data_IF_786992802858
#
_entry.id   IF_786992802858
#
_cell.length_a   1.000
_cell.length_b   1.000
_cell.length_c   1.000
_cell.angle_alpha   90.00
_cell.angle_beta   90.00
_cell.angle_gamma   90.00
#
_symmetry.space_group_name_H-M   'P 1'
#
loop_
_entity.id
_entity.type
_entity.pdbx_description
1 polymer ?
#
# COMPACT_ATOMS: atom_id res chain seq x y z
N UNK A 1 -13.31 -24.87 23.75
CA UNK A 1 -12.55 -24.41 22.29
C UNK A 1 -13.38 -22.77 21.91
N UNK A 2 -14.68 -23.13 21.42
CA UNK A 2 -15.40 -22.04 21.34
C UNK A 2 -15.27 -20.88 22.77
N UNK A 3 -15.83 -21.38 24.41
CA UNK A 3 -15.41 -20.30 25.14
C UNK A 3 -14.18 -19.51 25.26
N UNK A 4 -12.88 -20.42 24.83
CA UNK A 4 -11.28 -20.28 25.04
C UNK A 4 -11.40 -18.78 23.82
N UNK A 5 -11.68 -19.08 22.61
CA UNK A 5 -11.84 -18.10 21.43
C UNK A 5 -12.34 -16.85 21.62
N UNK A 6 -13.74 -16.92 22.45
CA UNK A 6 -14.51 -15.53 22.43
C UNK A 6 -13.48 -15.01 23.78
N UNK A 7 -13.05 -15.72 24.88
CA UNK A 7 -12.39 -14.87 25.65
C UNK A 7 -10.98 -14.19 25.29
N UNK A 8 -10.38 -15.18 24.15
CA UNK A 8 -9.45 -14.67 23.24
C UNK A 8 -9.55 -13.59 22.96
N UNK A 9 -10.46 -12.71 21.90
CA UNK A 9 -10.92 -12.52 20.76
C UNK A 9 -11.04 -11.34 21.64
N UNK A 10 -12.34 -11.20 22.99
CA UNK A 10 -12.35 -10.14 24.37
C UNK A 10 -11.06 -9.52 24.54
N UNK A 11 -10.31 -10.48 25.24
CA UNK A 11 -8.67 -9.99 25.50
C UNK A 11 -8.21 -9.15 24.62
N UNK A 12 -7.99 -9.51 23.31
CA UNK A 12 -7.18 -8.67 22.35
C UNK A 12 -8.27 -7.47 21.86
N UNK A 13 -9.48 -7.57 21.73
CA UNK A 13 -9.89 -6.54 21.70
C UNK A 13 -10.03 -5.06 22.52
N UNK A 14 -10.21 -5.40 24.03
CA UNK A 14 -9.69 -4.81 25.21
C UNK A 14 -8.20 -4.11 24.72
N UNK A 15 -7.74 -5.11 24.71
CA UNK A 15 -6.11 -4.56 24.28
C UNK A 15 -5.74 -3.58 23.24
N UNK A 16 -6.60 -4.11 22.55
CA UNK A 16 -6.64 -2.70 21.38
C UNK A 16 -6.97 -1.78 21.44
N UNK A 17 -8.35 -1.49 21.94
CA UNK A 17 -8.60 -0.37 22.61
C UNK A 17 -7.80 0.47 23.40
N UNK A 18 -6.90 -0.11 24.35
CA UNK A 18 -5.72 0.41 25.03
C UNK A 18 -4.66 1.51 24.38
N UNK A 19 -4.95 0.67 23.04
CA UNK A 19 -3.43 1.37 22.18
C UNK A 19 -4.26 2.51 21.29
N UNK A 20 -5.75 2.28 20.85
CA UNK A 20 -6.43 3.66 19.97
C UNK A 20 -5.67 4.77 20.62
N UNK A 21 -5.39 5.68 20.05
CA UNK A 21 -6.02 6.97 19.98
C UNK A 21 -6.65 7.86 19.16
N UNK A 22 -7.17 9.26 19.81
CA UNK A 22 -7.96 10.18 18.92
C UNK A 22 -7.61 10.92 17.71
N UNK A 23 -7.56 10.63 16.72
CA UNK A 23 -7.46 11.24 15.30
C UNK A 23 -7.53 12.77 15.24
N UNK A 24 -7.98 13.04 16.41
CA UNK A 24 -7.61 15.00 16.97
C UNK A 24 -6.01 15.05 17.06
N UNK A 25 -5.58 14.26 17.49
CA UNK A 25 -4.26 14.53 17.68
C UNK A 25 -3.33 14.96 16.43
N UNK A 26 -3.68 14.16 15.24
CA UNK A 26 -3.18 14.64 13.85
C UNK A 26 -3.85 15.46 13.27
N UNK A 27 -5.04 15.66 13.38
CA UNK A 27 -6.10 17.09 13.05
C UNK A 27 -5.72 18.30 13.34
N UNK A 28 -4.93 18.32 14.67
CA UNK A 28 -4.86 19.93 15.21
C UNK A 28 -3.46 20.49 14.55
N UNK A 29 -3.09 19.78 14.15
CA UNK A 29 -2.13 20.27 13.12
C UNK A 29 -2.12 20.96 12.09
N UNK A 30 -3.26 20.63 11.53
CA UNK A 30 -4.01 21.13 10.04
C UNK A 30 -4.24 22.70 9.76
N UNK A 31 -4.80 23.08 10.77
CA UNK A 31 -5.12 24.60 11.05
C UNK A 31 -4.47 25.46 10.91
N UNK A 32 -3.02 25.32 11.15
CA UNK A 32 -1.59 25.83 10.95
C UNK A 32 -1.11 25.75 9.55
N UNK A 33 -1.16 24.37 9.28
CA UNK A 33 -0.36 24.20 7.81
C UNK A 33 -1.28 24.79 6.87
N UNK A 34 -2.49 25.10 6.98
CA UNK A 34 -3.67 25.12 6.24
C UNK A 34 -3.37 27.14 6.11
N UNK A 35 -3.42 27.69 7.46
CA UNK A 35 -3.29 29.03 7.06
C UNK A 35 -2.26 29.47 6.14
N UNK A 36 -0.63 28.48 6.47
CA UNK A 36 0.12 29.19 6.06
C UNK A 36 0.49 29.14 4.47
N UNK A 37 -0.12 28.19 4.55
CA UNK A 37 -0.12 27.05 2.80
C UNK A 37 -1.06 28.57 2.07
N UNK A 38 -2.65 29.34 2.98
CA UNK A 38 -3.08 29.54 2.15
C UNK A 38 -2.89 31.52 1.97
N UNK A 39 -1.47 31.80 2.91
CA UNK A 39 -1.00 32.49 2.66
C UNK A 39 0.07 32.57 1.63
N UNK A 40 0.76 31.85 1.90
CA UNK A 40 2.04 31.87 0.70
C UNK A 40 1.33 31.86 -0.81
N UNK A 41 0.24 31.14 -0.96
CA UNK A 41 -0.45 31.10 -2.34
C UNK A 41 -1.18 32.14 -2.86
N UNK A 42 -1.67 33.10 -1.66
CA UNK A 42 -2.50 33.83 -2.01
C UNK A 42 -4.32 33.82 -2.24
N UNK A 43 -4.42 32.30 -1.60
CA UNK A 43 -5.77 31.99 -1.52
C UNK A 43 -6.66 31.71 -0.65
N UNK A 44 -7.91 32.03 -0.57
CA UNK A 44 -8.31 32.10 0.98
C UNK A 44 -8.93 30.73 0.96
N UNK A 45 -8.40 30.35 2.30
CA UNK A 45 -9.54 28.51 2.39
C UNK A 45 -10.09 28.65 3.93
N UNK A 46 -10.96 27.55 4.14
CA UNK A 46 -11.53 27.56 5.48
C UNK A 46 -11.45 26.21 5.49
N UNK A 47 -10.56 25.28 6.48
CA UNK A 47 -10.68 24.06 6.95
C UNK A 47 -11.63 23.59 7.58
N UNK A 48 -12.66 23.05 7.64
CA UNK A 48 -13.61 22.33 8.57
C UNK A 48 -13.52 20.68 9.42
N UNK A 49 -13.11 20.16 10.35
CA UNK A 49 -12.97 19.14 10.95
C UNK A 49 -13.76 18.24 11.05
N UNK A 50 -14.53 17.24 11.19
CA UNK A 50 -15.21 16.21 11.40
C UNK A 50 -15.04 15.14 12.26
N UNK A 51 -15.37 14.51 12.96
CA UNK A 51 -15.51 13.30 13.60
C UNK A 51 -13.64 12.82 14.32
N UNK A 52 -13.50 13.94 15.20
CA UNK A 52 -11.92 14.00 15.64
C UNK A 52 -11.86 13.15 16.72
N UNK A 53 -13.02 12.23 17.14
CA UNK A 53 -13.01 11.87 18.35
C UNK A 53 -12.99 10.17 17.95
N UNK A 54 -12.58 10.13 16.42
CA UNK A 54 -12.48 9.07 16.01
C UNK A 54 -11.44 8.58 16.31
N UNK A 55 -11.27 6.87 16.81
CA UNK A 55 -10.35 6.33 17.15
C UNK A 55 -9.38 5.33 16.47
N UNK A 56 -8.05 5.95 15.94
CA UNK A 56 -7.54 5.01 15.51
C UNK A 56 -5.72 4.31 16.07
N UNK A 57 -5.51 3.42 15.41
CA UNK A 57 -4.13 2.63 16.62
C UNK A 57 -3.14 3.82 16.05
N UNK A 58 -2.53 3.72 17.57
CA UNK A 58 -1.30 5.26 17.75
C UNK A 58 0.10 4.90 16.31
N UNK A 59 -0.16 3.93 15.95
CA UNK A 59 1.17 3.27 14.42
C UNK A 59 0.53 3.76 13.79
N UNK A 60 -0.65 3.76 13.56
CA UNK A 60 -1.28 4.40 12.17
C UNK A 60 -1.45 5.95 12.03
N UNK A 61 -2.21 6.54 13.14
CA UNK A 61 -2.13 7.47 13.90
C UNK A 61 -0.38 8.64 13.32
N UNK A 62 0.46 8.06 14.22
CA UNK A 62 2.08 8.10 13.44
C UNK A 62 2.01 8.56 12.06
N UNK A 63 2.14 7.33 10.97
CA UNK A 63 2.01 7.49 9.98
C UNK A 63 1.19 8.42 8.99
N UNK A 64 0.06 8.31 9.24
CA UNK A 64 -1.56 9.22 8.41
C UNK A 64 -0.99 10.44 8.01
N UNK A 65 -0.07 11.07 9.16
CA UNK A 65 0.20 12.52 9.29
C UNK A 65 0.75 13.14 7.88
N UNK A 66 1.59 12.15 7.53
CA UNK A 66 2.52 12.89 6.15
C UNK A 66 1.53 12.96 4.71
N UNK A 67 0.78 11.81 4.75
CA UNK A 67 0.07 11.26 3.35
C UNK A 67 -1.75 12.33 3.58
N UNK A 68 -1.85 12.73 4.67
CA UNK A 68 -3.06 14.11 4.64
C UNK A 68 -2.17 15.05 4.51
N UNK A 69 -0.90 15.61 5.03
CA UNK A 69 -0.50 16.71 4.99
C UNK A 69 -0.18 16.83 3.38
N UNK A 70 -0.13 16.07 2.51
CA UNK A 70 -0.08 15.82 1.00
C UNK A 70 -1.16 16.17 0.67
N UNK A 71 -1.97 16.25 1.00
CA UNK A 71 -3.46 15.70 0.38
C UNK A 71 -3.88 17.38 0.48
N UNK A 72 -4.01 17.81 1.49
CA UNK A 72 -4.12 19.33 1.93
C UNK A 72 -3.36 20.16 0.97
N UNK A 73 -2.14 19.47 0.98
CA UNK A 73 -1.67 20.58 0.41
C UNK A 73 -1.65 20.75 -1.18
N UNK A 74 -1.88 19.47 -1.60
CA UNK A 74 -2.40 19.00 -3.23
C UNK A 74 -4.26 19.98 -3.45
N UNK A 75 -4.73 19.93 -2.40
CA UNK A 75 -6.11 20.65 -2.51
C UNK A 75 -5.55 22.30 -2.70
N UNK A 76 -4.62 22.65 -2.24
CA UNK A 76 -4.35 24.45 -1.90
C UNK A 76 -3.94 24.57 -2.98
N UNK A 77 -3.22 24.41 -3.42
CA UNK A 77 -1.96 24.45 -4.35
C UNK A 77 -2.61 24.29 -5.82
N UNK A 78 -3.45 22.90 -6.14
CA UNK A 78 -3.91 22.84 -6.98
C UNK A 78 -5.23 22.90 -7.39
N UNK A 79 -6.18 22.37 -6.62
CA UNK A 79 -7.36 22.07 -6.37
C UNK A 79 -8.26 23.83 -6.54
N UNK A 80 -7.99 24.14 -5.16
CA UNK A 80 -8.95 25.45 -4.75
C UNK A 80 -8.66 26.82 -5.65
N UNK A 81 -8.56 27.20 -6.25
CA UNK A 81 -8.94 28.38 -7.10
C UNK A 81 -8.75 29.62 -6.23
N UNK A 82 -8.12 30.78 -7.26
CA UNK A 82 -8.18 32.21 -6.35
C UNK A 82 -9.58 32.81 -6.34
N UNK A 83 -9.38 33.61 -5.30
CA UNK A 83 -10.76 33.89 -5.13
C UNK A 83 -11.43 35.05 -6.57
N UNK A 84 -11.04 35.66 -7.46
CA UNK A 84 -11.00 36.34 -8.50
C UNK A 84 -11.66 34.87 -9.53
N UNK A 85 -11.43 33.85 -9.72
CA UNK A 85 -11.79 32.72 -10.26
C UNK A 85 -12.81 31.73 -9.56
N UNK A 86 -12.94 32.21 -8.50
CA UNK A 86 -13.81 31.56 -7.88
C UNK A 86 -15.49 32.43 -8.26
N UNK A 87 -15.45 33.49 -7.96
CA UNK A 87 -16.34 34.39 -8.37
C UNK A 87 -16.96 34.75 -9.97
N UNK A 88 -15.49 34.50 -10.64
CA UNK A 88 -16.54 33.86 -12.13
C UNK A 88 -17.37 32.20 -12.15
N UNK A 89 -17.02 31.71 -11.35
CA UNK A 89 -17.65 30.29 -11.23
C UNK A 89 -19.13 30.34 -10.29
N UNK A 90 -19.30 31.38 -9.47
CA UNK A 90 -20.37 31.47 -8.87
C UNK A 90 -20.19 30.66 -7.37
N UNK A 91 -18.43 30.58 -7.04
CA UNK A 91 -18.69 29.74 -6.14
C UNK A 91 -18.24 31.04 -4.41
N UNK A 92 -18.50 30.79 -3.36
CA UNK A 92 -17.84 31.19 -2.42
C UNK A 92 -16.01 31.71 -2.42
N UNK A 93 -15.90 33.08 -1.87
CA UNK A 93 -14.69 33.30 -1.93
C UNK A 93 -13.93 32.89 -1.40
N UNK A 94 -14.60 32.50 0.01
CA UNK A 94 -13.10 30.93 0.66
C UNK A 94 -13.47 29.96 0.30
N UNK A 95 -12.55 29.29 -0.17
CA UNK A 95 -12.55 27.57 -0.63
C UNK A 95 -13.08 27.04 0.95
N UNK A 96 -13.21 25.62 0.64
CA UNK A 96 -13.56 24.53 1.84
C UNK A 96 -12.93 23.49 1.65
N UNK A 97 -12.03 23.41 2.38
CA UNK A 97 -11.65 22.05 2.65
C UNK A 97 -11.94 21.29 3.79
N UNK A 98 -12.71 20.07 3.78
CA UNK A 98 -13.45 18.95 4.98
C UNK A 98 -12.26 18.40 4.97
N UNK A 99 -11.68 17.78 6.40
CA UNK A 99 -11.95 16.51 6.93
C UNK A 99 -12.03 15.88 7.90
N UNK A 100 -12.61 14.56 7.89
CA UNK A 100 -13.64 13.98 8.27
C UNK A 100 -12.50 12.34 8.71
N UNK A 101 -13.09 11.65 9.65
CA UNK A 101 -13.45 11.00 10.53
C UNK A 101 -14.09 10.03 10.80
N UNK A 102 -14.64 8.83 10.55
CA UNK A 102 -15.53 8.00 10.83
C UNK A 102 -15.28 6.72 11.27
N UNK A 103 -15.78 5.72 11.64
CA UNK A 103 -15.95 4.21 12.06
C UNK A 103 -16.79 3.89 10.83
N UNK A 104 -16.58 3.01 10.18
CA UNK A 104 -17.46 1.99 9.11
C UNK A 104 -17.21 0.61 9.44
N UNK A 105 -17.65 0.01 9.87
CA UNK A 105 -17.52 -1.50 10.38
C UNK A 105 -16.12 -2.09 11.16
N UNK A 106 -15.27 -2.60 10.53
CA UNK A 106 -13.77 -2.80 11.10
C UNK A 106 -12.45 -2.12 10.13
N UNK A 107 -12.91 -1.01 9.83
CA UNK A 107 -12.36 0.21 9.21
C UNK A 107 -12.54 1.69 9.88
N UNK A 108 -11.57 2.49 9.95
CA UNK A 108 -11.58 3.95 9.94
C UNK A 108 -11.21 4.36 8.32
N UNK A 109 -12.52 5.04 7.94
CA UNK A 109 -12.72 6.15 7.18
C UNK A 109 -12.15 7.07 7.60
N UNK A 110 -11.14 7.90 6.43
CA UNK A 110 -10.57 8.91 6.77
C UNK A 110 -10.85 10.09 5.10
N UNK A 111 -10.76 11.10 5.35
CA UNK A 111 -11.39 11.95 3.83
C UNK A 111 -11.27 12.65 3.60
N UNK A 112 -10.85 13.32 3.01
CA UNK A 112 -10.38 14.73 2.58
C UNK A 112 -11.09 15.36 1.51
N UNK A 113 -11.94 16.54 1.06
CA UNK A 113 -12.46 16.90 0.48
C UNK A 113 -12.27 18.51 0.39
N UNK A 114 -12.16 18.77 -1.15
CA UNK A 114 -11.98 20.23 -1.55
C UNK A 114 -13.03 20.72 -2.40
N UNK A 115 -13.91 21.67 -2.49
CA UNK A 115 -14.66 22.76 -3.42
C UNK A 115 -13.89 23.32 -4.47
N UNK A 116 -12.59 22.54 -5.00
CA UNK A 116 -11.94 23.34 -5.76
C UNK A 116 -12.64 23.10 -7.33
N UNK A 117 -11.91 23.27 -8.53
CA UNK A 117 -12.12 22.78 -9.85
C UNK A 117 -12.65 21.65 -10.07
N UNK A 118 -11.91 20.75 -9.19
CA UNK A 118 -11.37 19.23 -9.48
C UNK A 118 -10.96 18.75 -10.62
N UNK A 119 -10.77 17.13 -10.51
CA UNK A 119 -9.69 17.06 -11.68
C UNK A 119 -10.00 16.87 -13.17
N UNK A 120 -9.61 17.02 -14.25
CA UNK A 120 -10.14 17.25 -15.15
C UNK A 120 -9.51 15.91 -16.00
N UNK A 121 -10.38 14.91 -16.39
CA UNK A 121 -9.76 13.34 -16.96
C UNK A 121 -8.73 13.54 -18.05
N UNK A 122 -9.02 14.54 -18.93
CA UNK A 122 -9.02 15.35 -20.56
C UNK A 122 -7.54 15.35 -20.13
N UNK A 123 -6.95 16.09 -18.97
CA UNK A 123 -5.81 16.47 -18.82
C UNK A 123 -5.04 15.38 -18.17
N UNK A 124 -5.20 14.37 -17.46
CA UNK A 124 -5.05 13.17 -17.51
C UNK A 124 -4.93 12.08 -18.62
N UNK A 125 -5.64 12.14 -19.33
CA UNK A 125 -5.04 10.94 -20.65
C UNK A 125 -4.21 11.83 -21.42
N UNK A 126 -4.27 12.83 -21.64
CA UNK A 126 -2.97 13.52 -22.02
C UNK A 126 -1.82 13.42 -21.47
N UNK A 127 -1.42 13.73 -20.59
CA UNK A 127 -0.35 13.52 -19.36
C UNK A 127 0.01 11.97 -19.57
N UNK A 128 -1.05 10.72 -19.26
CA UNK A 128 -0.26 9.28 -19.25
C UNK A 128 0.16 9.16 -21.07
N UNK A 129 -0.32 9.87 -21.86
CA UNK A 129 -0.04 9.24 -23.26
C UNK A 129 1.41 10.23 -23.57
N UNK A 130 2.08 11.48 -22.97
CA UNK A 130 3.08 11.75 -23.11
C UNK A 130 4.32 10.99 -22.08
N UNK A 131 3.53 10.74 -21.40
CA UNK A 131 4.89 9.59 -20.49
C UNK A 131 5.01 8.42 -20.84
N UNK A 132 3.92 8.06 -21.80
CA UNK A 132 3.84 6.86 -22.12
C UNK A 132 3.47 5.71 -21.61
N UNK A 133 2.41 5.84 -19.86
CA UNK A 133 2.26 4.79 -19.37
C UNK A 133 1.22 4.24 -19.72
N UNK A 134 0.21 4.79 -20.98
CA UNK A 134 -0.71 4.04 -21.14
C UNK A 134 -1.10 4.48 -23.16
N UNK A 135 -1.27 3.81 -24.32
CA UNK A 135 -1.83 4.02 -25.08
C UNK A 135 -3.09 4.77 -25.32
N UNK A 136 -3.53 5.58 -26.55
CA UNK A 136 -4.98 6.19 -26.41
C UNK A 136 -5.88 4.90 -26.86
N UNK A 137 -5.81 3.65 -26.98
CA UNK A 137 -6.34 2.72 -27.16
C UNK A 137 -7.09 2.01 -26.18
N UNK A 138 -5.69 2.05 -25.21
CA UNK A 138 -6.30 1.57 -23.83
C UNK A 138 -7.11 2.75 -22.74
N UNK A 139 -6.65 3.80 -22.96
CA UNK A 139 -7.15 4.89 -22.24
C UNK A 139 -8.89 5.41 -22.79
N UNK A 140 -9.30 4.53 -24.21
CA UNK A 140 -10.75 4.96 -24.62
C UNK A 140 -11.52 3.93 -24.15
N UNK A 141 -10.80 3.13 -23.66
CA UNK A 141 -11.32 1.54 -22.72
C UNK A 141 -11.62 1.37 -21.13
N UNK A 142 -11.10 2.92 -20.37
CA UNK A 142 -11.03 3.25 -19.14
C UNK A 142 -12.12 3.67 -19.04
N UNK A 143 -12.53 3.51 -17.79
CA UNK A 143 -13.41 4.33 -16.81
C UNK A 143 -13.55 5.91 -16.76
N UNK A 144 -13.97 6.37 -15.93
CA UNK A 144 -13.36 7.75 -15.29
C UNK A 144 -12.72 7.66 -14.27
N UNK A 145 -13.39 6.26 -13.09
CA UNK A 145 -12.52 5.97 -12.05
C UNK A 145 -11.20 5.34 -12.36
N UNK A 146 -10.68 4.90 -13.14
CA UNK A 146 -9.61 4.15 -13.70
C UNK A 146 -8.65 5.04 -13.96
N UNK A 147 -9.28 6.13 -14.83
CA UNK A 147 -8.51 7.36 -15.41
C UNK A 147 -8.04 8.03 -14.55
N UNK A 148 -8.50 8.08 -13.33
CA UNK A 148 -8.56 9.02 -12.03
C UNK A 148 -7.26 8.37 -11.06
N UNK A 149 -7.58 7.39 -11.39
CA UNK A 149 -6.20 6.26 -10.68
C UNK A 149 -5.00 6.33 -11.04
N UNK A 150 -4.86 6.71 -12.21
CA UNK A 150 -3.47 6.73 -12.92
C UNK A 150 -2.97 7.81 -12.07
N UNK A 151 -3.31 8.99 -11.12
CA UNK A 151 -3.01 10.07 -10.55
C UNK A 151 -1.79 9.69 -9.49
N UNK A 152 -1.71 8.28 -9.44
CA UNK A 152 -0.86 7.59 -7.93
C UNK A 152 0.02 6.65 -8.79
N UNK A 153 0.02 6.78 -9.80
CA UNK A 153 1.52 5.76 -10.78
C UNK A 153 2.72 6.84 -10.72
N UNK A 154 3.61 6.14 -10.36
CA UNK A 154 5.14 6.30 -10.17
C UNK A 154 5.21 7.68 -11.36
N UNK A 155 6.07 8.68 -10.75
CA UNK A 155 6.07 9.68 -11.56
C UNK A 155 5.06 10.75 -12.50
N UNK A 156 3.60 10.10 -11.97
CA UNK A 156 2.44 10.70 -12.67
C UNK A 156 2.30 12.51 -11.54
N UNK A 157 2.52 13.19 -12.61
CA UNK A 157 2.23 14.43 -11.89
C UNK A 157 1.45 15.77 -12.97
N UNK A 158 0.88 17.00 -12.29
CA UNK A 158 -0.03 17.20 -12.96
C UNK A 158 0.61 18.90 -13.44
N UNK A 159 1.67 19.11 -12.86
CA UNK A 159 2.50 20.18 -13.07
C UNK A 159 3.35 20.18 -14.06
N UNK A 160 3.29 21.38 -14.85
CA UNK A 160 3.69 21.59 -15.97
C UNK A 160 5.16 22.26 -15.58
N UNK A 161 5.75 22.57 -14.63
CA UNK A 161 7.09 22.72 -14.30
C UNK A 161 7.58 21.82 -13.22
N UNK A 162 8.86 20.95 -14.27
CA UNK A 162 9.90 20.17 -12.97
C UNK A 162 10.06 21.39 -12.65
N UNK A 163 9.14 21.48 -11.11
CA UNK A 163 9.96 22.50 -10.00
C UNK A 163 11.36 21.78 -9.62
N UNK A 164 11.90 22.30 -9.84
CA UNK A 164 13.51 22.01 -9.34
C UNK A 164 13.37 22.10 -7.77
N UNK A 165 13.97 20.83 -7.13
CA UNK A 165 13.98 21.04 -5.47
C UNK A 165 12.56 20.27 -4.71
N UNK A 166 11.84 19.80 -5.82
CA UNK A 166 10.87 18.41 -5.48
C UNK A 166 11.61 17.43 -5.65
N UNK A 167 12.02 16.89 -4.29
CA UNK A 167 12.93 15.98 -3.26
C UNK A 167 12.19 14.29 -4.20
N UNK A 168 12.81 13.60 -4.32
CA UNK A 168 12.06 11.84 -4.86
C UNK A 168 10.80 11.12 -3.90
N UNK A 169 9.99 12.01 -3.57
CA UNK A 169 8.87 11.04 -2.44
C UNK A 169 7.89 11.54 -2.49
N UNK A 170 7.81 13.15 -3.04
CA UNK A 170 6.56 14.28 -2.71
C UNK A 170 5.50 13.83 -3.96
N UNK A 171 5.20 13.09 -4.57
CA UNK A 171 4.28 12.18 -5.28
C UNK A 171 3.07 11.85 -4.39
N UNK A 172 2.16 11.10 -5.21
CA UNK A 172 0.47 10.95 -4.54
C UNK A 172 0.66 9.10 -4.75
N UNK A 173 1.63 9.08 -6.25
CA UNK A 173 2.52 7.39 -5.49
C UNK A 173 2.93 7.33 -3.96
N UNK A 174 3.85 7.99 -3.91
CA UNK A 174 4.01 8.16 -2.17
C UNK A 174 2.91 8.23 -1.05
N UNK A 175 2.02 8.84 -1.39
CA UNK A 175 0.77 8.53 -0.36
C UNK A 175 0.08 7.09 -0.38
N UNK A 176 -0.24 7.06 -2.05
CA UNK A 176 -0.91 5.33 -2.05
C UNK A 176 0.07 4.15 -1.68
N UNK A 177 1.95 4.74 -1.58
CA UNK A 177 2.28 3.09 -1.12
C UNK A 177 2.20 3.08 -0.01
N UNK A 178 2.09 4.74 0.98
CA UNK A 178 1.95 4.61 2.11
C UNK A 178 0.62 4.08 2.67
N UNK A 179 -0.25 4.69 2.23
CA UNK A 179 -2.25 3.74 2.40
C UNK A 179 -2.02 2.24 2.80
N UNK A 180 -1.24 1.38 1.65
CA UNK A 180 -1.14 -0.07 1.06
C UNK A 180 -0.59 -0.71 2.10
N UNK A 181 1.27 0.08 2.26
CA UNK A 181 1.89 0.03 3.36
C UNK A 181 0.91 -0.66 4.74
N UNK A 182 -0.06 0.37 4.97
CA UNK A 182 -0.60 0.30 6.68
C UNK A 182 -2.24 -0.69 5.69
N UNK A 183 -2.04 -1.16 4.92
CA UNK A 183 -3.21 -2.39 4.68
C UNK A 183 -4.56 -1.76 4.35
N UNK A 184 -4.23 -0.38 4.31
CA UNK A 184 -5.00 0.11 3.39
C UNK A 184 -5.70 0.61 1.93
N UNK A 185 -6.83 1.19 2.12
CA UNK A 185 -7.25 1.32 0.24
C UNK A 185 -7.41 3.08 -0.08
N UNK A 186 -7.10 3.59 -0.87
CA UNK A 186 -7.20 4.87 -0.96
C UNK A 186 -7.97 4.56 -2.47
N UNK A 187 -9.11 5.67 -2.38
CA UNK A 187 -9.98 6.00 -3.71
C UNK A 187 -10.07 7.89 -3.61
N UNK A 188 -10.02 8.03 -5.11
CA UNK A 188 -10.39 9.57 -5.68
C UNK A 188 -11.61 10.05 -6.22
N UNK A 189 -12.65 10.60 -5.41
CA UNK A 189 -13.83 10.47 -6.45
C UNK A 189 -13.70 12.70 -6.91
N UNK A 190 -14.15 12.73 -7.92
CA UNK A 190 -13.69 13.98 -8.50
C UNK A 190 -14.95 14.46 -9.35
N UNK A 191 -15.00 15.86 -9.30
CA UNK A 191 -15.93 16.08 -10.31
C UNK A 191 -15.34 17.83 -10.67
N UNK A 192 -15.65 18.13 -12.38
CA UNK A 192 -15.47 19.02 -12.85
C UNK A 192 -16.20 20.67 -12.16
N UNK A 193 -15.73 21.12 -11.52
CA UNK A 193 -16.11 22.53 -10.71
C UNK A 193 -16.82 22.01 -9.60
N UNK A 194 -17.04 20.82 -9.18
CA UNK A 194 -17.29 20.10 -8.06
C UNK A 194 -16.73 20.60 -6.75
N UNK A 195 -15.51 19.96 -7.19
CA UNK A 195 -13.97 19.82 -5.90
C UNK A 195 -13.82 18.35 -6.42
N UNK A 196 -13.16 17.74 -5.09
CA UNK A 196 -12.60 16.61 -5.26
C UNK A 196 -12.89 15.93 -4.03
N UNK A 197 -12.80 14.71 -3.81
CA UNK A 197 -12.97 14.00 -2.38
C UNK A 197 -12.18 12.70 -2.73
N UNK A 198 -11.09 12.49 -1.59
CA UNK A 198 -9.83 11.53 -1.36
C UNK A 198 -10.45 10.45 -0.09
N UNK A 199 -10.91 9.57 -0.47
CA UNK A 199 -11.38 8.49 0.70
C UNK A 199 -10.45 7.21 1.00
N UNK A 200 -9.92 7.27 2.11
CA UNK A 200 -9.02 6.78 2.48
C UNK A 200 -9.81 5.47 3.58
N UNK A 201 -9.11 4.58 3.44
CA UNK A 201 -10.13 3.12 4.41
C UNK A 201 -9.15 2.12 4.99
N UNK A 202 -9.01 2.81 6.33
CA UNK A 202 -7.63 1.72 6.60
C UNK A 202 -8.25 0.75 8.26
N UNK A 203 -7.37 -0.45 8.28
CA UNK A 203 -8.66 -1.39 8.95
C UNK A 203 -8.13 -0.68 10.23
N UNK A 204 -9.11 -1.18 11.16
CA UNK A 204 -8.72 -0.76 12.90
C UNK A 204 -7.67 -1.28 13.57
N UNK A 205 -7.01 -2.07 13.01
CA UNK A 205 -5.88 -2.97 13.71
C UNK A 205 -4.59 -2.99 12.51
N UNK A 206 -3.67 -3.24 13.27
CA UNK A 206 -2.52 -3.84 12.53
C UNK A 206 -3.09 -4.92 11.67
N UNK A 207 -2.49 -5.12 10.76
CA UNK A 207 -3.00 -6.30 9.79
C UNK A 207 -2.42 -7.69 10.06
N UNK A 208 -3.57 -8.46 10.99
CA UNK A 208 -3.25 -9.84 11.25
C UNK A 208 -3.11 -10.30 9.56
N UNK A 209 -2.83 -11.21 9.19
CA UNK A 209 -2.58 -12.03 8.28
C UNK A 209 -2.19 -13.42 8.57
N UNK A 210 -3.01 -14.52 7.58
CA UNK A 210 -2.20 -15.63 7.80
C UNK A 210 -1.17 -15.55 6.92
N UNK A 211 0.09 -16.52 7.17
CA UNK A 211 1.16 -17.07 6.42
C UNK A 211 1.74 -18.40 7.17
N UNK A 212 2.24 -18.81 5.57
CA UNK A 212 3.16 -20.42 5.65
C UNK A 212 4.21 -19.40 5.78
N UNK A 213 4.59 -20.60 7.29
CA UNK A 213 6.32 -19.88 7.31
C UNK A 213 7.13 -20.79 6.84
N UNK A 214 8.14 -20.52 6.49
CA UNK A 214 9.43 -21.46 5.82
C UNK A 214 10.91 -21.32 6.60
N UNK A 215 11.59 -22.05 6.56
CA UNK A 215 12.98 -21.89 6.86
C UNK A 215 14.73 -21.84 5.58
N UNK A 216 14.65 -20.79 5.22
CA UNK A 216 15.86 -20.38 4.53
C UNK A 216 17.19 -19.97 4.88
N UNK A 217 18.19 -21.00 4.61
CA UNK A 217 19.17 -20.47 5.01
C UNK A 217 19.17 -20.31 6.59
N UNK A 218 18.33 -21.07 7.35
CA UNK A 218 18.25 -21.18 8.81
C UNK A 218 17.67 -19.36 9.31
N UNK A 219 17.26 -19.01 8.72
CA UNK A 219 15.75 -18.03 8.76
C UNK A 219 14.67 -18.25 8.50
N UNK A 220 13.46 -17.61 9.41
CA UNK A 220 12.20 -17.93 9.16
C UNK A 220 11.67 -16.77 8.62
N UNK A 221 10.82 -17.13 7.38
CA UNK A 221 10.54 -16.19 6.69
C UNK A 221 8.49 -16.75 6.83
N UNK A 222 8.06 -15.56 6.39
CA UNK A 222 6.41 -15.59 6.73
C UNK A 222 6.04 -15.47 4.72
N UNK A 223 5.16 -16.45 3.95
CA UNK A 223 4.61 -16.15 3.05
C UNK A 223 2.90 -15.84 3.03
N UNK A 224 2.27 -14.75 2.39
CA UNK A 224 0.64 -14.22 2.61
C UNK A 224 -0.08 -16.23 2.11
N UNK A 225 -0.63 -16.51 2.75
CA UNK A 225 -1.75 -17.65 2.52
C UNK A 225 -2.54 -17.40 0.90
N UNK A 226 -2.65 -16.02 0.66
CA UNK A 226 -3.39 -15.71 -0.10
C UNK A 226 -2.78 -15.77 -1.54
N UNK A 227 -1.57 -15.79 -1.74
CA UNK A 227 -0.59 -15.86 -2.74
C UNK A 227 -0.25 -16.87 -2.99
N UNK A 228 -0.65 -18.23 -2.40
CA UNK A 228 -0.10 -19.82 -1.48
C UNK A 228 -1.55 -20.64 -2.65
N UNK A 229 -1.14 -21.26 -3.86
CA UNK A 229 -1.52 -22.03 -4.54
C UNK A 229 -1.31 -23.39 -3.93
N UNK A 230 -0.58 -24.60 -4.04
CA UNK A 230 0.36 -25.56 -3.29
C UNK A 230 1.72 -25.77 -2.75
N UNK A 231 1.62 -26.99 -2.00
CA UNK A 231 2.88 -26.84 -1.44
C UNK A 231 3.25 -28.06 -2.39
N UNK A 232 4.18 -28.54 -2.56
CA UNK A 232 4.54 -29.88 -3.43
C UNK A 232 6.11 -30.50 -3.22
N UNK A 233 6.52 -31.13 -3.06
CA UNK A 233 7.90 -31.93 -2.86
C UNK A 233 8.26 -32.28 -4.15
N UNK A 234 9.36 -32.20 -4.76
CA UNK A 234 10.52 -32.42 -6.53
C UNK A 234 11.82 -32.87 -5.58
N UNK A 235 11.68 -33.58 -6.52
CA UNK A 235 13.42 -33.93 -7.01
C UNK A 235 14.50 -33.51 -8.01
N UNK A 236 15.39 -33.11 -7.28
CA UNK A 236 16.40 -32.54 -8.32
C UNK A 236 16.19 -33.26 -9.69
N UNK A 237 16.37 -34.58 -10.12
CA UNK A 237 15.68 -34.81 -11.45
C UNK A 237 14.55 -34.12 -12.06
N UNK A 238 13.36 -33.81 -11.23
CA UNK A 238 12.56 -33.25 -12.09
C UNK A 238 12.54 -32.03 -12.77
N UNK A 239 13.64 -31.50 -11.82
CA UNK A 239 14.37 -29.62 -12.27
C UNK A 239 15.18 -30.32 -13.93
N UNK A 240 14.22 -29.20 -15.02
CA UNK A 240 14.82 -29.10 -16.13
C UNK A 240 15.49 -27.49 -16.38
N UNK A 241 16.52 -27.41 -17.01
CA UNK A 241 17.20 -26.02 -17.35
C UNK A 241 16.68 -25.56 -18.72
N UNK A 242 16.18 -24.22 -19.15
CA UNK A 242 15.43 -23.73 -19.86
C UNK A 242 16.42 -21.94 -20.11
N UNK A 243 17.69 -21.85 -20.94
CA UNK A 243 17.39 -20.49 -21.04
C UNK A 243 18.14 -20.01 -19.76
N UNK A 244 18.86 -20.90 -19.01
CA UNK A 244 19.19 -20.47 -17.88
C UNK A 244 18.76 -20.23 -16.56
N UNK A 245 17.33 -20.95 -16.72
CA UNK A 245 15.87 -20.73 -16.21
C UNK A 245 15.81 -22.34 -15.63
N UNK A 246 15.56 -22.56 -14.25
CA UNK A 246 15.05 -24.06 -13.63
C UNK A 246 13.37 -23.94 -13.84
N UNK A 247 13.13 -24.82 -14.45
CA UNK A 247 11.35 -25.40 -14.54
C UNK A 247 11.18 -26.69 -14.87
N UNK A 248 9.64 -27.36 -13.84
CA UNK A 248 9.55 -28.24 -13.92
C UNK A 248 8.20 -28.28 -14.48
N UNK A 249 7.64 -29.31 -15.05
CA UNK A 249 6.15 -29.50 -15.57
C UNK A 249 5.43 -29.59 -14.14
N UNK A 250 4.17 -29.62 -13.65
CA UNK A 250 3.24 -29.01 -13.01
C UNK A 250 2.20 -29.59 -13.49
N UNK A 251 1.39 -31.11 -13.81
CA UNK A 251 -0.06 -30.87 -14.31
C UNK A 251 0.17 -30.75 -15.81
N UNK A 252 1.45 -30.84 -16.46
CA UNK A 252 1.02 -30.50 -18.16
C UNK A 252 1.93 -28.90 -18.10
N UNK A 253 1.47 -28.07 -17.01
CA UNK A 253 2.07 -26.57 -17.37
C UNK A 253 3.74 -26.74 -16.40
N UNK A 254 4.02 -25.57 -17.22
CA UNK A 254 5.51 -25.08 -17.31
C UNK A 254 5.81 -23.97 -16.12
N UNK A 255 6.25 -24.41 -14.89
CA UNK A 255 6.44 -23.98 -13.58
C UNK A 255 7.84 -23.18 -13.68
N UNK A 256 7.97 -22.37 -13.91
CA UNK A 256 9.08 -21.57 -12.74
C UNK A 256 9.66 -21.94 -11.68
N UNK A 257 10.78 -22.46 -11.86
CA UNK A 257 11.21 -22.29 -10.47
C UNK A 257 11.98 -21.37 -10.33
N UNK A 258 12.42 -20.77 -8.95
CA UNK A 258 13.18 -20.02 -8.26
C UNK A 258 13.26 -20.11 -6.75
N UNK A 259 15.00 -20.08 -6.78
CA UNK A 259 15.68 -20.47 -5.79
C UNK A 259 15.27 -18.54 -4.86
N UNK A 260 14.43 -19.01 -3.54
CA UNK A 260 14.62 -18.07 -2.58
C UNK A 260 15.80 -17.28 -1.94
N UNK A 261 17.05 -18.78 -1.61
CA UNK A 261 18.18 -18.14 -1.35
C UNK A 261 19.05 -16.73 -1.98
N UNK A 262 18.86 -17.38 -3.65
CA UNK A 262 19.65 -16.40 -4.50
C UNK A 262 18.93 -15.06 -4.21
N UNK A 263 17.44 -15.06 -4.44
CA UNK A 263 16.61 -13.50 -4.77
C UNK A 263 17.25 -13.21 -3.25
N UNK A 264 17.12 -13.64 -2.43
CA UNK A 264 17.45 -13.35 -0.81
C UNK A 264 18.88 -12.64 -0.68
N UNK A 265 20.00 -12.72 -1.36
CA UNK A 265 20.97 -12.87 -1.15
C UNK A 265 21.74 -13.38 -0.35
N UNK A 266 21.40 -14.92 -0.02
CA UNK A 266 21.85 -15.70 1.04
C UNK A 266 22.80 -16.61 0.55
N UNK A 267 22.68 -16.54 -1.28
CA UNK A 267 23.70 -17.71 -1.66
C UNK A 267 25.04 -17.93 -0.83
N UNK A 268 25.30 -19.09 -0.23
CA UNK A 268 26.53 -19.30 0.15
C UNK A 268 27.31 -20.49 -0.22
N UNK A 269 27.25 -20.33 -1.89
CA UNK A 269 27.66 -21.14 -2.41
C UNK A 269 27.18 -22.65 -2.53
N UNK A 270 26.03 -23.03 -1.88
CA UNK A 270 25.32 -24.47 -1.92
C UNK A 270 24.64 -25.01 -3.00
N UNK A 271 24.69 -25.68 -3.82
CA UNK A 271 23.86 -25.94 -5.03
C UNK A 271 22.99 -27.36 -4.19
N UNK A 272 22.04 -27.75 -4.76
CA UNK A 272 21.25 -28.55 -4.34
C UNK A 272 21.92 -30.12 -4.46
N UNK A 273 22.52 -30.51 -3.60
CA UNK A 273 23.95 -31.53 -3.61
C UNK A 273 23.38 -33.18 -3.37
N UNK A 274 21.58 -33.23 -2.95
CA UNK A 274 21.36 -34.53 -2.75
C UNK A 274 20.12 -34.67 -3.90
N UNK A 275 20.68 -35.09 -5.02
CA UNK A 275 19.86 -35.91 -5.69
C UNK A 275 18.47 -36.85 -5.75
N UNK A 276 18.85 -37.25 -4.39
CA UNK A 276 17.83 -38.37 -4.05
C UNK A 276 16.65 -37.83 -2.62
N UNK A 277 17.28 -36.60 -1.95
CA UNK A 277 16.64 -35.86 -1.32
C UNK A 277 15.36 -35.43 -1.62
N UNK A 278 14.26 -34.90 -1.37
CA UNK A 278 13.09 -34.49 -2.34
C UNK A 278 13.23 -32.83 -1.48
N UNK A 279 13.02 -32.00 -1.98
CA UNK A 279 13.04 -30.55 -1.29
C UNK A 279 11.61 -30.24 -1.57
N UNK A 280 11.24 -29.22 -0.61
CA UNK A 280 10.20 -28.30 -0.89
C UNK A 280 10.04 -27.15 -1.93
N UNK A 281 9.18 -27.09 -2.52
CA UNK A 281 8.74 -26.16 -3.54
C UNK A 281 6.94 -25.79 -2.94
N UNK A 282 7.17 -23.92 -2.93
CA UNK A 282 5.63 -23.58 -2.40
C UNK A 282 5.41 -22.94 -4.19
N UNK A 283 4.50 -23.54 -4.55
CA UNK A 283 3.63 -22.67 -5.58
C UNK A 283 2.61 -21.27 -5.22
N UNK A 284 3.44 -20.51 -6.18
CA UNK A 284 2.71 -19.29 -5.40
C UNK A 284 2.57 -18.26 -6.95
N UNK A 285 1.02 -17.86 -6.74
CA UNK A 285 0.29 -16.67 -7.36
C UNK A 285 0.37 -15.60 -7.15
N UNK A 286 0.83 -14.41 -7.97
CA UNK A 286 0.75 -13.28 -7.72
C UNK A 286 0.74 -12.31 -8.85
N UNK A 287 -0.16 -10.98 -8.75
CA UNK A 287 -0.28 -10.51 -10.22
C UNK A 287 -0.29 -11.21 -11.83
N UNK A 288 -0.80 -12.83 -11.79
CA UNK A 288 -1.30 -13.25 -12.78
C UNK A 288 -0.22 -13.77 -13.62
N UNK A 289 1.49 -13.84 -12.22
CA UNK A 289 2.56 -14.65 -12.84
C UNK A 289 2.41 -15.61 -11.63
N UNK A 290 2.51 -17.14 -12.00
CA UNK A 290 2.50 -18.30 -11.34
C UNK A 290 4.21 -18.99 -11.27
N UNK A 291 4.82 -19.24 -9.93
CA UNK A 291 6.13 -19.30 -9.83
C UNK A 291 6.18 -20.43 -8.27
N UNK A 292 7.37 -21.16 -8.45
CA UNK A 292 7.44 -22.24 -7.84
C UNK A 292 8.53 -21.65 -6.96
N UNK A 293 8.62 -21.54 -5.43
CA UNK A 293 9.83 -20.87 -4.75
C UNK A 293 10.49 -22.05 -3.96
N UNK A 294 11.58 -22.47 -4.07
CA UNK A 294 12.72 -22.98 -3.43
C UNK A 294 13.26 -23.04 -1.85
N UNK A 295 12.70 -23.85 -1.14
CA UNK A 295 12.72 -23.19 0.21
C UNK A 295 13.50 -24.55 1.31
N UNK A 296 14.24 -24.59 2.07
CA UNK A 296 14.59 -25.47 2.96
C UNK A 296 13.87 -26.24 3.78
N UNK A 297 12.84 -25.83 4.10
CA UNK A 297 11.38 -26.67 5.27
C UNK A 297 10.78 -26.02 5.48
N UNK A 298 9.18 -26.44 5.24
CA UNK A 298 7.82 -25.82 5.60
C UNK A 298 7.69 -26.23 7.02
N UNK A 299 7.46 -24.69 7.53
CA UNK A 299 6.40 -24.92 8.44
C UNK A 299 5.22 -24.89 8.83
N UNK A 300 4.64 -24.42 9.77
CA UNK A 300 3.29 -23.86 9.99
C UNK A 300 2.77 -22.94 9.31
N UNK A 301 1.28 -22.61 9.33
CA UNK A 301 0.55 -21.47 8.58
C UNK A 301 0.26 -20.98 10.34
N UNK A 302 0.81 -19.99 10.36
CA UNK A 302 0.12 -19.05 11.40
C UNK A 302 -0.52 -17.64 11.19
N UNK A 303 -1.43 -17.00 12.03
CA UNK A 303 -1.94 -15.68 11.66
C UNK A 303 -0.43 -14.77 12.99
N UNK A 304 0.05 -13.86 11.94
CA UNK A 304 0.92 -12.81 11.84
C UNK A 304 0.78 -11.50 12.10
N UNK A 305 1.25 -10.77 12.68
CA UNK A 305 0.90 -9.23 12.87
C UNK A 305 2.16 -8.44 12.06
N UNK A 306 1.49 -7.76 10.91
CA UNK A 306 2.66 -7.37 9.63
C UNK A 306 3.21 -5.92 10.95
N UNK A 307 4.14 -6.17 10.50
CA UNK A 307 4.97 -4.33 10.92
C UNK A 307 5.38 -3.90 9.84
N UNK A 308 5.76 -2.42 9.74
CA UNK A 308 6.67 -2.18 8.88
C UNK A 308 7.97 -2.19 9.14
N UNK A 309 8.73 -2.17 8.18
CA UNK A 309 10.35 -2.24 8.44
C UNK A 309 11.16 -0.96 8.87
N UNK A 310 10.55 -0.09 8.88
CA UNK A 310 10.96 1.70 9.27
C UNK A 310 11.26 2.15 8.02
N UNK A 311 11.71 3.59 7.74
CA UNK A 311 12.31 3.88 6.16
C UNK A 311 13.48 3.80 6.36
N UNK A 312 14.69 3.19 6.93
CA UNK A 312 15.59 2.91 6.63
C UNK A 312 16.08 1.52 5.80
N UNK A 313 14.80 0.44 6.14
CA UNK A 313 14.68 -0.81 5.08
C UNK A 313 13.80 -0.45 4.06
N UNK A 314 13.14 0.69 4.07
CA UNK A 314 11.88 0.61 2.89
C UNK A 314 12.81 0.62 1.34
N UNK A 315 11.69 -0.10 0.72
CA UNK A 315 12.28 -0.74 -0.85
C UNK A 315 13.63 -1.62 -0.73
N UNK A 316 13.49 -2.73 0.37
CA UNK A 316 14.02 -3.83 0.04
C UNK A 316 13.63 -5.05 -0.31
N UNK A 317 14.09 -5.15 -2.07
CA UNK A 317 13.51 -5.90 -2.55
C UNK A 317 13.19 -7.65 -2.13
N UNK A 318 11.81 -7.95 -2.39
CA UNK A 318 11.42 -9.05 -1.80
C UNK A 318 10.48 -9.03 -0.15
N UNK A 319 10.65 -8.43 0.23
CA UNK A 319 10.48 -7.93 1.54
C UNK A 319 9.48 -7.14 1.55
N UNK A 320 8.23 -7.48 1.98
CA UNK A 320 7.05 -6.88 2.53
C UNK A 320 7.01 -6.15 3.96
N UNK A 321 7.72 -6.87 4.94
CA UNK A 321 7.69 -6.64 6.06
C UNK A 321 8.47 -7.31 7.08
N UNK A 322 7.91 -7.17 8.49
CA UNK A 322 8.53 -8.49 9.58
C UNK A 322 7.37 -8.68 10.39
N UNK A 323 7.38 -9.61 11.46
CA UNK A 323 6.42 -10.07 12.18
C UNK A 323 7.61 -10.47 13.45
N UNK A 324 7.03 -10.77 14.46
CA UNK A 324 7.74 -11.27 15.94
C UNK A 324 6.64 -12.54 16.03
N UNK A 325 7.45 -13.55 15.78
CA UNK A 325 6.43 -14.96 16.40
C UNK A 325 6.60 -14.93 17.51
N UNK A 326 5.39 -15.83 17.69
CA UNK A 326 5.08 -16.74 19.29
C UNK A 326 6.56 -16.70 20.00
N UNK A 327 7.08 -17.43 19.81
CA UNK A 327 8.59 -17.57 20.33
C UNK A 327 9.71 -16.64 20.33
N UNK A 328 8.78 -15.28 20.33
CA UNK A 328 10.27 -14.07 20.43
C UNK A 328 10.83 -13.88 19.00
N UNK A 329 11.36 -14.89 17.93
CA UNK A 329 12.13 -14.81 16.61
C UNK A 329 11.20 -13.72 15.77
N UNK A 330 12.22 -13.35 14.56
CA UNK A 330 11.99 -12.19 13.58
C UNK A 330 11.24 -12.96 12.82
N UNK A 331 10.44 -13.15 11.77
CA UNK A 331 10.44 -13.49 10.95
C UNK A 331 10.00 -12.56 9.77
N UNK A 332 10.45 -12.63 8.85
CA UNK A 332 10.25 -11.66 7.55
C UNK A 332 9.21 -11.87 6.61
N UNK A 333 8.26 -11.31 5.93
CA UNK A 333 7.13 -11.00 5.20
C UNK A 333 7.82 -11.31 3.78
N UNK A 334 7.50 -11.86 2.83
CA UNK A 334 8.20 -11.89 1.71
C UNK A 334 6.97 -11.32 0.63
N UNK A 335 7.80 -10.67 -0.13
CA UNK A 335 6.49 -9.12 -1.41
C UNK A 335 6.92 -11.03 -2.49
N UNK A 336 6.02 -11.78 -2.60
CA UNK A 336 5.41 -12.67 -3.66
C UNK A 336 5.41 -12.08 -5.07
N UNK A 337 5.02 -10.87 -5.21
CA UNK A 337 4.91 -10.35 -6.18
C UNK A 337 6.00 -9.76 -6.61
N UNK A 338 6.92 -8.93 -6.35
CA UNK A 338 8.58 -9.02 -6.28
C UNK A 338 9.37 -10.03 -6.79
N UNK A 339 9.03 -11.17 -6.12
CA UNK A 339 10.04 -12.19 -6.36
C UNK A 339 9.61 -13.21 -7.33
N UNK A 340 8.82 -13.55 -7.64
CA UNK A 340 8.14 -14.38 -8.89
C UNK A 340 8.43 -13.90 -10.44
#
# INVERSE_FOLDING_TARGET
LEQLDLITTNLQNAVMKLRMVHVKEVFDRFPRLVRDLSQSKNKKVNLVTEGEETELDRTITNVIGEPLTHLIKNAIDHGIERAADRKRLNKREKGRIKLSARHEGSHVIIEVEDDGYGIDTRIIKTKAIEKGLKTPQELDNMTEEEIVNLIFERGFSLSKEESGASHRGEGLDTVKSTIEALHGEIKVETALKKGTRVVIKLPLTLAIIKAMLVKISGGIYALPVESLQENIYIYPRDIKRVQNQQVMYLRDEILRLVSLKSKLGLDKGEELTDEDAPYPVIVVEAGGKRAGFLVDELLDQQEIVIKSLGKLLEGLQGIAGATVLANGEVALILDVSSLA
#
